data_IF_812025365961
#
_entry.id   IF_812025365961
#
_cell.length_a   1.000
_cell.length_b   1.000
_cell.length_c   1.000
_cell.angle_alpha   90.00
_cell.angle_beta   90.00
_cell.angle_gamma   90.00
#
_symmetry.space_group_name_H-M   'P 1'
#
loop_
_entity.id
_entity.type
_entity.pdbx_description
1 polymer ?
#
# COMPACT_ATOMS: atom_id res chain seq x y z
N UNK A 1 -19.04 -8.66 -8.25
CA UNK A 1 -17.65 -8.56 -8.91
C UNK A 1 -16.52 -9.55 -7.95
N UNK A 2 -15.68 -10.78 -8.75
CA UNK A 2 -14.29 -10.98 -7.83
C UNK A 2 -13.47 -10.47 -8.51
N UNK A 3 -12.14 -9.52 -8.11
CA UNK A 3 -11.06 -9.26 -7.96
C UNK A 3 -9.55 -9.86 -7.37
N UNK A 4 -8.76 -10.09 -8.03
CA UNK A 4 -7.39 -10.06 -7.34
C UNK A 4 -6.32 -9.14 -8.05
N UNK A 5 -5.45 -8.53 -6.60
CA UNK A 5 -4.27 -8.48 -7.41
C UNK A 5 -3.19 -8.68 -7.11
N UNK A 6 -2.53 -9.15 -7.73
CA UNK A 6 -0.40 -9.48 -7.52
C UNK A 6 0.22 -8.36 -7.84
N UNK A 7 0.88 -8.21 -6.19
CA UNK A 7 2.47 -7.27 -6.71
C UNK A 7 3.50 -7.95 -6.24
N UNK A 8 4.73 -7.98 -6.92
CA UNK A 8 6.15 -7.86 -6.95
C UNK A 8 6.55 -7.13 -6.41
N UNK A 9 7.38 -6.81 -5.54
CA UNK A 9 8.22 -5.65 -5.60
C UNK A 9 9.82 -6.14 -5.53
N UNK A 10 11.21 -5.52 -5.70
CA UNK A 10 12.23 -5.61 -5.75
C UNK A 10 12.81 -4.78 -5.51
N UNK A 11 13.65 -4.59 -4.30
CA UNK A 11 14.39 -3.27 -4.46
C UNK A 11 15.80 -3.61 -3.83
N UNK A 12 17.20 -2.98 -4.27
CA UNK A 12 18.27 -2.87 -4.13
C UNK A 12 18.31 -1.77 -3.23
N UNK A 13 19.10 -2.11 -1.79
CA UNK A 13 19.03 -0.74 -1.11
C UNK A 13 20.70 -0.94 -0.39
N UNK A 14 20.61 0.29 0.32
CA UNK A 14 21.98 0.50 0.07
C UNK A 14 22.23 1.92 1.62
N UNK A 15 23.03 2.06 2.45
CA UNK A 15 23.49 2.98 2.73
C UNK A 15 25.01 2.97 3.48
N UNK A 16 25.86 4.45 3.71
CA UNK A 16 26.82 4.53 4.46
C UNK A 16 27.03 4.12 6.16
N UNK A 17 28.26 3.82 6.07
CA UNK A 17 28.45 3.28 7.89
C UNK A 17 27.49 4.49 8.82
N UNK A 18 27.11 3.48 9.99
CA UNK A 18 25.88 4.32 10.77
C UNK A 18 27.19 3.95 12.29
N UNK A 19 27.95 3.41 12.41
CA UNK A 19 28.67 3.12 13.33
C UNK A 19 29.55 1.68 13.36
N UNK A 20 29.35 1.18 12.91
CA UNK A 20 29.26 -0.28 12.62
C UNK A 20 31.04 -0.60 11.73
N UNK A 21 31.36 0.83 11.17
CA UNK A 21 32.72 0.55 10.92
C UNK A 21 32.42 0.14 8.55
N UNK A 22 31.80 -0.17 8.61
CA UNK A 22 31.36 -0.58 7.04
C UNK A 22 29.96 0.21 6.23
N UNK A 23 29.95 0.57 4.96
CA UNK A 23 28.50 0.19 4.96
C UNK A 23 28.02 -0.78 4.33
N UNK A 24 26.52 -0.67 4.52
CA UNK A 24 25.40 -1.21 4.51
C UNK A 24 24.44 -1.60 3.27
N UNK A 25 24.46 -2.63 2.69
CA UNK A 25 23.92 -3.26 1.41
C UNK A 25 22.86 -4.54 1.49
N UNK A 26 21.80 -4.60 0.63
CA UNK A 26 20.98 -5.88 0.98
C UNK A 26 19.72 -5.55 -0.06
N UNK A 27 19.03 -6.25 -0.35
CA UNK A 27 17.61 -6.25 -0.62
C UNK A 27 16.63 -6.33 -0.10
N UNK A 28 15.33 -5.63 -0.69
CA UNK A 28 14.29 -6.01 0.18
C UNK A 28 13.06 -6.55 -1.20
N UNK A 29 12.25 -7.81 -0.97
CA UNK A 29 11.25 -8.17 -1.78
C UNK A 29 9.82 -7.96 -1.50
N UNK A 30 8.94 -7.74 -1.84
CA UNK A 30 7.68 -7.74 -1.34
C UNK A 30 6.65 -8.61 -2.33
N UNK A 31 5.94 -9.44 -2.07
CA UNK A 31 5.12 -10.38 -2.70
C UNK A 31 3.54 -9.97 -1.94
N UNK A 32 2.40 -9.31 -2.70
CA UNK A 32 1.48 -8.82 -1.79
C UNK A 32 0.52 -9.54 -2.68
N UNK A 33 -0.30 -10.56 -2.17
CA UNK A 33 -1.42 -10.83 -2.95
C UNK A 33 -2.85 -9.88 -2.38
N UNK A 34 -3.83 -9.31 -3.16
CA UNK A 34 -5.35 -8.71 -2.74
C UNK A 34 -6.44 -8.86 -3.19
N UNK A 35 -6.96 -9.86 -2.69
CA UNK A 35 -8.03 -10.49 -3.81
C UNK A 35 -9.05 -9.29 -2.71
N UNK A 36 -10.15 -9.33 -3.56
CA UNK A 36 -11.30 -8.47 -2.94
C UNK A 36 -12.80 -8.60 -4.01
N UNK A 37 -13.81 -8.71 -3.40
CA UNK A 37 -15.46 -8.99 -3.28
C UNK A 37 -16.12 -7.51 -3.23
N UNK A 38 -16.30 -7.42 -4.36
CA UNK A 38 -17.34 -6.23 -4.78
C UNK A 38 -18.95 -6.61 -5.06
N UNK A 39 -19.64 -6.03 -4.17
CA UNK A 39 -21.38 -6.19 -4.32
C UNK A 39 -22.28 -5.28 -4.75
N UNK A 40 -23.26 -5.50 -5.60
CA UNK A 40 -24.21 -4.17 -5.66
C UNK A 40 -25.39 -4.62 -5.08
N UNK A 41 -25.12 -3.29 -4.40
CA UNK A 41 -26.35 -2.90 -3.58
C UNK A 41 -27.64 -2.95 -3.90
N UNK A 42 -27.33 -1.79 -5.23
CA UNK A 42 -28.20 -0.94 -6.27
C UNK A 42 -27.93 -0.76 -7.36
N UNK A 43 -28.44 -0.28 -8.74
CA UNK A 43 -27.39 0.03 -9.56
C UNK A 43 -26.69 0.94 -9.32
N UNK A 44 -26.82 1.76 -8.51
CA UNK A 44 -26.01 2.98 -7.68
C UNK A 44 -25.11 3.19 -6.90
N UNK A 45 -25.25 1.85 -5.95
CA UNK A 45 -24.28 1.75 -4.51
C UNK A 45 -23.54 0.17 -4.91
N UNK A 46 -22.54 0.88 -4.93
CA UNK A 46 -21.56 -1.24 -4.34
C UNK A 46 -21.05 -1.20 -3.06
N UNK A 47 -21.06 -1.98 -2.61
CA UNK A 47 -19.78 -2.32 -1.39
C UNK A 47 -18.66 -3.14 -2.09
N UNK A 48 -17.59 -2.79 -1.52
CA UNK A 48 -16.24 -3.54 -1.60
C UNK A 48 -15.04 -3.92 -0.53
N UNK A 49 -15.31 -5.01 0.05
CA UNK A 49 -14.33 -5.81 0.75
C UNK A 49 -12.70 -6.06 0.01
N UNK A 50 -11.81 -5.87 0.13
CA UNK A 50 -10.49 -6.56 -0.05
C UNK A 50 -9.29 -6.30 1.26
N UNK A 51 -9.31 -7.63 1.17
CA UNK A 51 -7.77 -7.92 2.12
C UNK A 51 -6.38 -7.73 1.62
N UNK A 52 -5.34 -7.20 2.05
CA UNK A 52 -4.49 -7.41 1.61
C UNK A 52 -3.29 -8.81 2.83
N UNK A 53 -2.91 -9.86 1.80
CA UNK A 53 -2.27 -10.55 2.29
C UNK A 53 -0.76 -10.72 1.45
N UNK A 54 0.44 -11.53 2.07
CA UNK A 54 1.76 -11.48 1.32
C UNK A 54 2.61 -11.26 2.67
N UNK A 55 3.81 -11.29 1.86
CA UNK A 55 5.38 -11.04 3.14
C UNK A 55 6.26 -9.78 2.39
N UNK A 56 7.07 -9.09 3.07
CA UNK A 56 8.26 -8.26 2.86
C UNK A 56 9.71 -9.63 3.53
N UNK A 57 10.37 -9.32 2.53
CA UNK A 57 11.85 -9.96 3.06
C UNK A 57 12.91 -8.96 2.78
N UNK A 58 13.36 -9.03 3.48
CA UNK A 58 14.79 -8.40 3.86
C UNK A 58 16.11 -9.27 3.45
N UNK A 59 16.95 -9.44 2.61
CA UNK A 59 18.01 -10.08 2.33
C UNK A 59 19.26 -9.12 2.85
N UNK A 60 20.08 -9.21 3.22
CA UNK A 60 21.76 -9.11 4.46
C UNK A 60 22.43 -9.65 3.39
N UNK A 61 23.06 -8.49 2.85
CA UNK A 61 24.22 -9.13 1.54
C UNK A 61 25.85 -9.25 1.76
N UNK A 62 25.80 -8.90 3.54
CA UNK A 62 27.10 -9.13 3.90
C UNK A 62 27.09 -10.16 5.22
N UNK A 63 28.52 -10.73 5.03
CA UNK A 63 28.69 -12.34 5.80
C UNK A 63 29.02 -11.93 7.10
N UNK A 64 27.81 -11.32 7.48
CA UNK A 64 28.18 -10.22 9.06
C UNK A 64 26.72 -10.46 9.56
N UNK A 65 26.11 -10.71 10.36
CA UNK A 65 24.87 -10.44 11.22
C UNK A 65 25.26 -9.13 12.00
N UNK A 66 24.67 -8.05 12.19
CA UNK A 66 24.54 -7.07 12.91
C UNK A 66 23.40 -6.83 13.99
N UNK A 67 22.90 -6.21 14.70
CA UNK A 67 21.74 -5.92 15.44
C UNK A 67 20.96 -4.77 14.42
N UNK A 68 21.69 -4.03 13.75
CA UNK A 68 20.36 -3.26 12.80
C UNK A 68 20.51 -4.15 11.94
N UNK A 69 20.89 -5.22 11.09
CA UNK A 69 21.30 -5.82 9.43
C UNK A 69 21.03 -6.94 9.62
N UNK A 70 19.91 -7.69 9.24
CA UNK A 70 19.79 -9.31 9.02
C UNK A 70 18.65 -9.89 7.85
N UNK A 71 19.05 -10.94 7.42
CA UNK A 71 17.50 -11.68 6.96
C UNK A 71 16.40 -11.84 7.92
N UNK A 72 15.62 -11.13 7.04
CA UNK A 72 14.43 -11.36 8.22
C UNK A 72 12.88 -10.80 7.25
N UNK A 73 11.63 -11.55 7.64
CA UNK A 73 10.80 -11.56 7.12
C UNK A 73 9.33 -10.88 8.00
N UNK A 74 8.35 -10.33 7.29
CA UNK A 74 7.12 -9.61 7.90
C UNK A 74 6.39 -10.90 8.84
N UNK A 75 6.52 -11.81 8.50
CA UNK A 75 5.98 -13.20 8.55
C UNK A 75 6.24 -13.87 9.53
N UNK A 76 7.20 -13.02 10.35
CA UNK A 76 7.93 -14.16 11.66
C UNK A 76 7.81 -12.88 12.84
N UNK A 77 7.79 -13.20 13.90
CA UNK A 77 7.86 -12.33 15.15
C UNK A 77 9.27 -11.98 15.54
N UNK A 78 8.97 -10.62 16.04
CA UNK A 78 10.37 -9.89 16.58
C UNK A 78 10.57 -9.34 17.40
N UNK A 79 11.66 -9.00 18.19
CA UNK A 79 11.57 -7.73 19.37
C UNK A 79 10.33 -6.81 19.49
N UNK A 80 10.47 -6.15 18.23
CA UNK A 80 9.79 -4.82 18.15
C UNK A 80 8.39 -4.75 17.16
N UNK A 81 8.29 -6.28 16.55
CA UNK A 81 7.67 -6.44 15.08
C UNK A 81 6.55 -7.29 16.06
N UNK A 82 5.14 -7.69 15.35
CA UNK A 82 4.28 -8.35 15.20
C UNK A 82 4.29 -9.38 13.95
N UNK A 83 4.32 -10.43 14.06
CA UNK A 83 4.55 -11.14 12.59
C UNK A 83 3.00 -11.70 11.89
N UNK A 84 3.20 -12.23 10.33
CA UNK A 84 1.89 -12.48 10.04
C UNK A 84 1.97 -12.36 8.77
N UNK A 85 1.18 -13.29 8.21
CA UNK A 85 0.41 -12.98 6.64
C UNK A 85 -0.13 -11.61 6.41
N UNK A 86 -0.97 -11.38 7.23
CA UNK A 86 -2.11 -10.66 6.85
C UNK A 86 -1.51 -8.75 6.98
N UNK A 87 -1.94 -8.01 5.79
CA UNK A 87 -2.01 -6.80 6.57
C UNK A 87 -3.17 -5.72 6.29
N UNK A 88 -3.59 -5.15 5.67
CA UNK A 88 -4.65 -3.84 5.91
C UNK A 88 -5.63 -4.76 5.18
N UNK A 89 -6.83 -4.79 5.57
CA UNK A 89 -8.44 -4.82 5.29
C UNK A 89 -8.85 -3.61 4.71
N UNK A 90 -9.54 -3.29 3.94
CA UNK A 90 -10.58 -2.45 3.23
C UNK A 90 -12.16 -2.40 2.76
N UNK A 91 -12.92 -1.81 3.77
CA UNK A 91 -14.30 -1.70 3.08
C UNK A 91 -14.72 -0.64 2.24
N UNK A 92 -14.91 -0.41 1.16
CA UNK A 92 -14.83 0.66 0.47
C UNK A 92 -16.58 0.42 -0.09
N UNK A 93 -17.54 1.84 0.56
CA UNK A 93 -18.96 1.96 -0.59
C UNK A 93 -18.61 3.32 -1.32
N UNK A 94 -19.12 3.05 -2.95
CA UNK A 94 -19.17 3.84 -3.80
C UNK A 94 -20.57 3.69 -4.91
N UNK A 95 -20.68 5.07 -4.69
CA UNK A 95 -21.94 5.72 -5.81
C UNK A 95 -21.50 5.92 -6.91
N UNK A 96 -22.57 5.94 -7.86
CA UNK A 96 -22.31 5.84 -9.38
C UNK A 96 -22.77 7.33 -9.78
N UNK A 97 -22.02 7.99 -10.34
CA UNK A 97 -22.79 9.66 -10.00
C UNK A 97 -23.20 10.01 -11.84
N UNK A 98 -22.34 9.37 -12.43
CA UNK A 98 -22.78 9.64 -13.69
C UNK A 98 -22.88 7.69 -14.50
N UNK A 99 -23.97 7.57 -15.29
CA UNK A 99 -23.91 6.50 -15.60
C UNK A 99 -24.49 5.82 -17.22
N UNK A 100 -23.22 6.19 -17.90
CA UNK A 100 -23.76 5.74 -19.16
C UNK A 100 -24.24 4.79 -19.73
N UNK A 101 -24.88 3.27 -18.63
CA UNK A 101 -25.35 2.21 -18.59
C UNK A 101 -24.29 1.20 -19.83
N UNK A 102 -24.65 0.45 -20.34
CA UNK A 102 -23.89 -0.49 -21.11
C UNK A 102 -23.22 0.36 -21.82
N UNK A 103 -23.37 1.38 -23.27
CA UNK A 103 -22.68 2.25 -23.90
C UNK A 103 -21.46 3.13 -23.92
N UNK A 104 -20.79 3.45 -24.85
CA UNK A 104 -20.13 4.51 -24.61
C UNK A 104 -20.42 6.06 -23.55
N UNK A 105 -19.45 6.51 -23.15
CA UNK A 105 -19.55 7.66 -22.53
C UNK A 105 -18.85 7.78 -21.20
N UNK A 106 -19.04 8.91 -20.35
CA UNK A 106 -18.52 9.12 -18.98
C UNK A 106 -19.02 8.33 -18.05
N UNK A 107 -18.17 7.66 -17.08
CA UNK A 107 -18.64 7.37 -15.54
C UNK A 107 -18.07 8.06 -14.68
N UNK A 108 -18.78 8.82 -13.49
CA UNK A 108 -18.03 8.99 -12.09
C UNK A 108 -18.43 7.83 -10.86
N UNK A 109 -17.85 7.88 -10.12
CA UNK A 109 -17.56 7.22 -8.78
C UNK A 109 -17.40 8.27 -7.67
N UNK A 110 -17.93 7.86 -6.82
CA UNK A 110 -17.13 8.27 -5.61
C UNK A 110 -17.54 7.78 -4.50
N UNK A 111 -16.60 7.34 -3.64
CA UNK A 111 -16.31 6.42 -2.85
C UNK A 111 -16.03 7.25 -1.34
N UNK A 112 -16.02 6.60 -0.49
CA UNK A 112 -16.09 6.47 1.15
C UNK A 112 -15.79 5.02 1.71
N UNK A 113 -14.40 5.35 2.71
CA UNK A 113 -14.43 4.19 2.78
C UNK A 113 -13.55 4.40 4.27
N UNK A 114 -13.01 2.71 4.51
CA UNK A 114 -12.59 2.22 5.89
C UNK A 114 -11.34 1.46 5.36
N UNK A 115 -10.01 1.93 5.96
CA UNK A 115 -9.20 1.09 6.16
C UNK A 115 -8.79 0.24 7.47
N UNK A 116 -8.25 -0.94 7.79
CA UNK A 116 -8.87 -1.74 9.30
C UNK A 116 -7.65 -2.10 8.88
N UNK A 117 -6.70 -1.97 10.47
CA UNK A 117 -5.45 -2.53 10.10
C UNK A 117 -5.29 -4.05 10.82
N UNK A 118 -3.77 -4.81 10.25
CA UNK A 118 -3.92 -6.12 10.61
C UNK A 118 -2.66 -6.22 12.07
N UNK A 119 -2.60 -7.49 12.65
CA UNK A 119 -1.88 -7.14 13.89
C UNK A 119 -0.34 -7.22 13.26
N UNK A 120 0.19 -7.42 12.21
CA UNK A 120 1.49 -7.44 11.47
C UNK A 120 1.44 -5.60 11.54
N UNK A 121 2.18 -5.41 12.65
CA UNK A 121 2.55 -4.28 12.98
C UNK A 121 3.88 -3.73 13.44
N UNK A 122 4.65 -3.01 13.58
CA UNK A 122 5.75 -2.65 14.55
C UNK A 122 4.88 -1.88 16.06
N UNK A 123 5.62 -2.64 16.73
CA UNK A 123 5.68 -2.29 18.30
C UNK A 123 6.57 -1.30 18.93
N UNK A 124 7.56 -0.99 18.31
CA UNK A 124 7.88 0.92 18.70
C UNK A 124 8.58 0.87 17.79
N UNK A 125 8.94 2.37 17.58
CA UNK A 125 10.07 3.00 16.80
C UNK A 125 11.09 2.40 16.32
N UNK A 126 11.47 1.99 15.04
CA UNK A 126 12.81 1.16 15.03
C UNK A 126 14.17 2.39 14.92
N UNK A 127 13.60 4.05 14.85
CA UNK A 127 14.71 4.64 15.01
C UNK A 127 14.99 4.80 16.33
N UNK A 128 14.37 4.58 17.39
CA UNK A 128 14.71 4.77 18.98
C UNK A 128 16.29 4.01 19.33
N UNK A 129 16.85 5.14 19.67
CA UNK A 129 18.10 4.99 20.69
C UNK A 129 17.95 4.53 22.13
N UNK A 130 18.67 4.10 22.80
CA UNK A 130 18.41 3.73 24.24
C UNK A 130 20.10 3.60 24.45
N UNK A 131 20.19 5.00 25.48
CA UNK A 131 21.99 5.07 25.88
C UNK A 131 22.53 4.78 24.09
N UNK A 132 22.20 5.93 23.21
CA UNK A 132 23.02 5.89 22.47
C UNK A 132 23.41 4.65 21.47
N UNK A 133 22.53 3.82 21.95
CA UNK A 133 22.71 2.21 21.03
C UNK A 133 21.44 1.85 20.23
N UNK A 134 21.42 1.84 19.25
CA UNK A 134 19.92 0.84 18.93
C UNK A 134 19.80 -0.56 19.15
N UNK A 135 19.02 -0.57 19.65
CA UNK A 135 18.74 -2.02 20.04
C UNK A 135 17.93 -2.42 18.93
N UNK A 136 18.04 -4.52 18.84
CA UNK A 136 17.14 -4.76 17.98
C UNK A 136 15.95 -4.34 17.07
N UNK A 137 16.13 -3.75 15.97
CA UNK A 137 15.21 -3.54 15.59
C UNK A 137 14.30 -4.16 13.86
N UNK A 138 13.44 -3.68 13.20
CA UNK A 138 12.98 -4.23 12.06
C UNK A 138 12.39 -3.03 11.50
N UNK A 139 12.37 -2.65 10.16
CA UNK A 139 12.16 -1.50 9.98
C UNK A 139 10.54 -1.89 9.02
N UNK A 140 10.14 -2.59 8.75
CA UNK A 140 8.79 -2.77 8.39
C UNK A 140 7.94 -3.90 8.60
N UNK A 141 6.62 -3.54 8.36
CA UNK A 141 5.75 -4.60 8.19
C UNK A 141 4.40 -4.51 7.59
N UNK A 142 3.72 -5.80 7.44
CA UNK A 142 2.55 -5.27 6.79
C UNK A 142 1.51 -4.54 6.94
N UNK A 143 1.21 -3.79 7.93
CA UNK A 143 -0.06 -3.32 8.26
C UNK A 143 0.94 -1.99 9.37
N UNK A 144 0.69 -0.73 9.36
CA UNK A 144 1.16 0.28 9.84
C UNK A 144 0.42 0.24 11.33
N UNK A 145 -0.97 -0.43 11.57
CA UNK A 145 -1.30 -0.49 13.02
C UNK A 145 -2.97 0.52 13.19
N UNK A 146 -2.79 1.35 12.02
CA UNK A 146 -3.91 2.06 12.17
C UNK A 146 -4.76 2.59 11.44
N UNK A 147 -6.30 2.76 12.05
CA UNK A 147 -7.70 2.74 10.64
C UNK A 147 -7.11 4.05 10.45
N UNK A 148 -7.47 4.17 8.83
CA UNK A 148 -7.48 4.68 7.70
C UNK A 148 -9.67 5.65 7.39
N UNK A 149 -9.32 6.52 7.30
CA UNK A 149 -10.42 6.97 6.50
C UNK A 149 -10.03 7.06 5.28
N UNK A 150 -10.64 6.37 3.93
CA UNK A 150 -10.55 6.44 2.26
C UNK A 150 -11.78 7.42 2.00
N UNK A 151 -11.15 8.23 1.00
CA UNK A 151 -11.91 9.12 0.33
C UNK A 151 -11.81 8.77 -1.18
N UNK A 152 -12.16 8.67 -2.15
CA UNK A 152 -12.06 8.11 -3.79
C UNK A 152 -12.95 8.97 -5.14
N UNK A 153 -12.49 9.20 -5.84
CA UNK A 153 -13.26 9.93 -6.99
C UNK A 153 -12.74 9.29 -8.55
N UNK A 154 -13.28 8.33 -9.26
CA UNK A 154 -13.23 7.89 -10.44
C UNK A 154 -13.85 8.48 -11.74
N UNK A 155 -13.11 8.81 -12.63
CA UNK A 155 -13.55 9.09 -13.84
C UNK A 155 -13.33 8.34 -14.98
N UNK A 156 -14.27 7.84 -15.32
CA UNK A 156 -14.15 6.99 -16.36
C UNK A 156 -14.56 7.42 -17.97
N UNK A 157 -14.02 7.46 -19.17
CA UNK A 157 -14.44 7.33 -20.51
C UNK A 157 -14.55 6.53 -21.38
N UNK A 158 -15.80 5.60 -21.56
CA UNK A 158 -15.58 4.35 -22.53
C UNK A 158 -15.85 4.55 -23.61
N UNK A 159 -15.48 4.39 -24.87
CA UNK A 159 -15.10 4.93 -26.39
C UNK A 159 -15.09 3.95 -27.10
N UNK A 160 -15.66 3.82 -28.38
CA UNK A 160 -15.72 2.40 -29.54
C UNK A 160 -14.31 2.37 -29.98
N UNK A 161 -13.59 3.79 -29.94
CA UNK A 161 -12.20 3.56 -30.56
C UNK A 161 -10.84 3.54 -29.22
N UNK A 162 -9.90 2.94 -29.62
CA UNK A 162 -8.70 2.70 -28.80
C UNK A 162 -8.43 4.05 -28.20
N UNK A 163 -8.06 4.33 -27.27
CA UNK A 163 -8.15 3.33 -25.90
C UNK A 163 -9.71 3.21 -25.44
N UNK A 164 -10.33 2.07 -25.63
CA UNK A 164 -12.01 1.90 -25.55
C UNK A 164 -11.68 2.51 -23.93
N UNK A 165 -11.73 2.28 -22.89
CA UNK A 165 -11.43 2.47 -21.54
C UNK A 165 -10.58 3.41 -21.64
N UNK A 166 -10.37 4.99 -20.84
CA UNK A 166 -9.56 5.80 -20.50
C UNK A 166 -10.10 6.66 -18.96
N UNK A 167 -9.12 6.75 -18.15
CA UNK A 167 -9.78 7.89 -16.95
C UNK A 167 -8.71 7.92 -16.02
N UNK A 168 -9.08 8.18 -15.09
CA UNK A 168 -8.34 8.49 -13.56
C UNK A 168 -9.23 7.99 -12.50
N UNK A 169 -8.17 7.99 -11.72
CA UNK A 169 -8.46 7.62 -9.71
C UNK A 169 -7.97 8.76 -8.89
N UNK A 170 -8.04 9.27 -8.34
CA UNK A 170 -7.97 10.32 -6.93
C UNK A 170 -8.55 9.76 -5.78
N UNK A 171 -7.37 9.65 -4.86
CA UNK A 171 -7.65 9.39 -3.68
C UNK A 171 -7.12 9.70 -2.56
N UNK A 172 -7.50 9.73 -1.34
CA UNK A 172 -6.89 10.60 -0.11
C UNK A 172 -7.14 9.13 0.81
N UNK A 173 -6.05 8.70 1.52
CA UNK A 173 -6.33 7.76 2.83
C UNK A 173 -5.36 8.99 4.26
N UNK A 174 -6.68 9.28 4.99
CA UNK A 174 -5.99 10.14 6.14
C UNK A 174 -6.17 9.17 7.47
N UNK A 175 -5.05 8.89 7.90
CA UNK A 175 -5.00 8.28 9.23
C UNK A 175 -5.71 8.53 10.15
N UNK A 176 -6.93 8.45 11.34
CA UNK A 176 -7.41 8.67 12.09
C UNK A 176 -7.23 8.72 13.81
N UNK A 177 -6.01 8.05 13.66
CA UNK A 177 -5.21 8.54 14.65
C UNK A 177 -3.65 7.92 14.89
N UNK A 178 -3.58 7.12 16.13
CA UNK A 178 -1.97 6.69 16.34
C UNK A 178 -2.49 5.19 16.45
N UNK A 179 -1.54 4.00 15.74
CA UNK A 179 -1.36 2.91 16.59
C UNK A 179 -1.34 2.80 17.63
N UNK A 180 -1.50 1.44 18.25
CA UNK A 180 -1.44 0.77 19.76
C UNK A 180 -0.38 1.32 20.42
N UNK A 181 1.17 1.36 19.47
CA UNK A 181 1.97 1.58 19.64
C UNK A 181 2.96 2.98 19.62
N UNK A 182 1.87 3.85 19.37
CA UNK A 182 2.13 5.36 19.23
C UNK A 182 2.39 5.72 17.82
N UNK A 183 2.41 4.72 16.92
CA UNK A 183 2.51 5.13 15.17
C UNK A 183 1.62 5.98 14.97
N UNK A 184 1.62 7.19 13.97
CA UNK A 184 0.97 8.12 13.55
C UNK A 184 1.03 8.01 12.03
N UNK A 185 0.51 7.30 11.32
CA UNK A 185 0.86 6.84 9.58
C UNK A 185 0.60 8.41 9.17
N UNK A 186 1.64 8.36 7.58
CA UNK A 186 1.27 9.57 6.93
C UNK A 186 -0.15 9.37 6.16
N UNK A 187 -0.32 10.78 5.65
CA UNK A 187 -1.60 11.09 4.77
C UNK A 187 -1.18 10.77 3.28
N UNK A 188 -2.09 9.84 2.57
CA UNK A 188 -1.64 9.60 1.17
C UNK A 188 -2.64 10.12 0.60
N UNK A 189 -2.18 10.85 -0.12
CA UNK A 189 -2.86 11.42 -1.76
C UNK A 189 -2.18 10.33 -3.10
N UNK A 190 -3.28 10.21 -3.59
CA UNK A 190 -2.66 9.49 -4.86
C UNK A 190 -3.53 9.75 -5.97
N UNK A 191 -3.15 9.92 -7.18
CA UNK A 191 -3.70 9.95 -8.86
C UNK A 191 -2.86 9.23 -9.59
N UNK A 192 -3.90 8.43 -9.97
CA UNK A 192 -3.86 7.58 -10.96
C UNK A 192 -4.14 7.84 -12.72
N UNK A 193 -3.93 7.91 -13.57
CA UNK A 193 -4.14 7.46 -15.03
C UNK A 193 -4.44 6.28 -15.77
N UNK A 194 -5.49 5.40 -16.01
CA UNK A 194 -5.89 4.45 -17.04
C UNK A 194 -6.10 4.31 -17.98
N UNK A 195 -5.56 3.86 -19.14
CA UNK A 195 -5.97 3.74 -19.98
C UNK A 195 -5.96 2.16 -21.03
N UNK A 196 -7.11 1.63 -21.65
CA UNK A 196 -7.06 -0.05 -21.84
C UNK A 196 -7.06 0.05 -23.52
N UNK A 197 -6.45 -0.82 -23.64
CA UNK A 197 -6.93 -0.73 -25.59
C UNK A 197 -8.30 -2.25 -25.56
N UNK A 198 -9.21 -2.34 -26.88
CA UNK A 198 -10.06 -3.42 -27.54
C UNK A 198 -8.82 -4.85 -27.01
N UNK A 199 -10.04 -5.54 -27.01
CA UNK A 199 -9.99 -6.87 -26.95
C UNK A 199 -8.56 -7.04 -28.15
N UNK A 200 -8.01 -7.83 -27.65
CA UNK A 200 -6.54 -8.21 -28.51
C UNK A 200 -6.72 -9.57 -28.88
N UNK A 201 -6.96 -10.38 -30.03
CA UNK A 201 -7.79 -11.94 -30.04
C UNK A 201 -6.26 -12.67 -29.69
N UNK A 202 -5.52 -12.52 -30.20
CA UNK A 202 -4.44 -13.46 -29.65
C UNK A 202 -4.35 -13.52 -27.91
N UNK A 203 -4.23 -12.95 -27.23
CA UNK A 203 -4.06 -12.83 -25.82
C UNK A 203 -5.51 -13.23 -25.25
N UNK A 204 -6.92 -12.89 -25.87
CA UNK A 204 -8.28 -12.93 -25.65
C UNK A 204 -8.56 -12.21 -24.40
N UNK A 205 -7.69 -10.98 -24.58
CA UNK A 205 -7.89 -10.26 -23.05
C UNK A 205 -7.26 -8.52 -23.96
N UNK A 206 -7.19 -7.63 -22.94
CA UNK A 206 -6.78 -6.11 -23.77
C UNK A 206 -5.65 -5.86 -22.71
N UNK A 207 -4.95 -5.05 -23.62
CA UNK A 207 -3.15 -4.19 -22.52
C UNK A 207 -3.61 -3.17 -22.46
N UNK A 208 -3.22 -2.79 -21.30
CA UNK A 208 -3.79 -1.49 -20.62
C UNK A 208 -2.80 -1.24 -20.39
N UNK A 209 -2.12 0.53 -19.72
CA UNK A 209 -1.44 1.27 -19.14
C UNK A 209 -2.10 1.97 -18.06
N UNK A 210 -1.27 2.37 -16.92
CA UNK A 210 -1.04 2.97 -15.70
C UNK A 210 0.11 3.89 -15.50
N UNK A 211 -0.30 5.40 -15.04
CA UNK A 211 0.57 6.42 -14.49
C UNK A 211 0.40 6.46 -12.90
N UNK A 212 1.05 6.70 -12.85
CA UNK A 212 0.34 6.82 -10.69
C UNK A 212 1.80 8.05 -10.37
N UNK A 213 0.74 8.77 -9.42
CA UNK A 213 1.62 9.54 -8.48
C UNK A 213 1.33 9.54 -7.29
N UNK A 214 1.80 9.48 -6.73
CA UNK A 214 1.58 9.22 -4.84
C UNK A 214 2.96 10.28 -4.16
N UNK A 215 1.91 11.35 -3.68
CA UNK A 215 2.43 12.13 -2.20
C UNK A 215 2.10 11.40 -0.75
N UNK A 216 2.93 11.51 0.19
CA UNK A 216 2.45 11.32 1.47
C UNK A 216 3.25 12.28 2.51
N UNK A 217 2.74 12.42 3.27
CA UNK A 217 3.23 13.66 4.60
C UNK A 217 4.04 12.66 4.96
N UNK A 218 4.31 13.60 6.48
CA UNK A 218 5.05 13.50 7.57
C UNK A 218 4.56 12.01 8.45
N UNK A 219 5.38 11.15 8.81
CA UNK A 219 4.69 10.47 9.82
C UNK A 219 5.53 10.54 10.81
N UNK A 220 4.89 9.89 12.23
CA UNK A 220 5.15 10.17 13.41
C UNK A 220 5.48 8.79 14.31
N UNK A 221 6.31 8.79 15.15
CA UNK A 221 6.53 7.86 16.72
C UNK A 221 5.99 8.61 17.82
N UNK A 222 4.90 8.54 18.45
CA UNK A 222 5.10 9.82 19.87
C UNK A 222 5.70 10.89 19.81
N UNK A 223 5.08 11.43 18.81
CA UNK A 223 5.02 12.63 18.45
C UNK A 223 6.37 12.92 17.80
N UNK A 224 7.89 12.09 17.50
CA UNK A 224 8.87 12.53 16.94
C UNK A 224 8.85 12.19 15.69
N UNK A 225 8.74 13.30 14.50
CA UNK A 225 8.89 12.55 13.16
C UNK A 225 9.62 11.24 12.37
N UNK A 226 9.09 10.45 12.10
CA UNK A 226 9.94 9.34 11.52
C UNK A 226 10.53 9.62 10.22
N UNK A 227 11.81 8.79 10.25
CA UNK A 227 12.50 9.24 8.80
C UNK A 227 11.72 8.94 7.84
N UNK A 228 12.44 9.26 6.54
CA UNK A 228 11.82 9.25 5.54
C UNK A 228 10.73 8.70 5.31
N UNK A 229 9.45 9.29 5.51
CA UNK A 229 7.92 9.39 5.79
C UNK A 229 7.25 10.35 4.65
N UNK A 230 7.84 11.41 4.43
CA UNK A 230 7.23 12.20 3.33
C UNK A 230 8.11 11.46 2.08
N UNK A 231 6.93 11.37 0.63
CA UNK A 231 7.28 11.25 -0.26
C UNK A 231 6.59 12.39 -1.21
N UNK A 232 7.57 13.42 -2.11
CA UNK A 232 7.40 14.47 -3.02
C UNK A 232 7.05 13.97 -4.08
#
# INVERSE_FOLDING_TARGET
MVGANFNYQFIDWQHGDIGEGFDHLGTLSATVFTPNITLGLTDWWNITFSQVMGRRYMTWGVDRITPHHRDEGSDSDFDNAIGGILGDSRIMLRFLALNAGKGPGSRLFLGGGIGIPSKNQLKMSPFLKIDGVTPKHRHFSMSEGIYKAIFETQFFVKRIKNPVFAGGTFSIEQPLGESEYGYKGSRLVDFSFTAFSKKIKIINGSIGGNIMVRNTSEAYWNGIEAPNSIST
#
